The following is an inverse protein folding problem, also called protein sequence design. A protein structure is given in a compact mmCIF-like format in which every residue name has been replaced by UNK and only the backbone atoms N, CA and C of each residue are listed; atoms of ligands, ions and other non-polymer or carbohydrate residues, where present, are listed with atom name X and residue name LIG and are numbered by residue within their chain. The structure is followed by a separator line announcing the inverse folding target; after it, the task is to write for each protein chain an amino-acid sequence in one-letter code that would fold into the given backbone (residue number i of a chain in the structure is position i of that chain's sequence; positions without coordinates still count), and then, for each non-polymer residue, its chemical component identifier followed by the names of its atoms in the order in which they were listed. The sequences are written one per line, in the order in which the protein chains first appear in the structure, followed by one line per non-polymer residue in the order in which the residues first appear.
data_IF_065289771831
#
_entry.id   IF_065289771831
#
_cell.length_a   1.000
_cell.length_b   1.000
_cell.length_c   1.000
_cell.angle_alpha   90.00
_cell.angle_beta   90.00
_cell.angle_gamma   90.00
#
_symmetry.space_group_name_H-M   'P 1'
#
loop_
_entity.id
_entity.type
_entity.pdbx_description
1 polymer ?
#
# COMPACT_ATOMS: atom_id res chain seq x y z
N UNK A 1 -19.43 -3.43 8.47
CA UNK A 1 -20.02 -2.71 9.66
C UNK A 1 -21.06 -3.40 10.42
N UNK A 2 -21.18 -3.44 11.63
CA UNK A 2 -21.23 -4.38 12.50
C UNK A 2 -22.46 -3.52 13.58
N UNK A 3 -23.77 -3.92 13.28
CA UNK A 3 -24.73 -3.05 14.67
C UNK A 3 -25.06 -4.16 15.62
N UNK A 4 -24.23 -4.72 16.60
CA UNK A 4 -23.91 -5.77 18.04
C UNK A 4 -25.56 -5.04 18.44
N UNK A 5 -25.54 -3.66 18.61
CA UNK A 5 -27.08 -3.14 19.72
C UNK A 5 -27.79 -2.47 18.65
N UNK A 6 -28.96 -1.93 18.47
CA UNK A 6 -29.86 -1.17 17.64
C UNK A 6 -29.02 0.44 18.24
N UNK A 7 -28.81 0.96 17.36
CA UNK A 7 -28.23 2.58 17.41
C UNK A 7 -26.95 2.58 17.09
N UNK A 8 -26.24 1.35 17.89
CA UNK A 8 -24.64 1.41 18.09
C UNK A 8 -23.83 0.94 16.71
N UNK A 9 -23.47 1.68 16.08
CA UNK A 9 -22.81 0.91 15.13
C UNK A 9 -21.16 0.83 15.19
N UNK A 10 -20.29 -0.54 15.06
CA UNK A 10 -19.22 -0.89 15.76
C UNK A 10 -18.59 -1.25 14.03
N UNK A 11 -17.51 0.16 13.80
CA UNK A 11 -16.44 0.41 13.09
C UNK A 11 -15.34 -0.11 13.05
N UNK A 12 -15.04 -1.34 12.49
CA UNK A 12 -13.53 -1.76 12.57
C UNK A 12 -12.49 -1.35 11.65
N UNK A 13 -11.70 -0.35 11.57
CA UNK A 13 -10.84 0.40 10.45
C UNK A 13 -9.78 -0.76 10.59
N UNK A 14 -9.29 -1.26 11.13
CA UNK A 14 -7.75 -2.25 11.82
C UNK A 14 -8.31 -3.77 12.51
N UNK A 15 -8.46 -5.13 11.42
CA UNK A 15 -8.76 -6.10 12.02
C UNK A 15 -7.37 -6.68 12.38
N UNK A 16 -6.72 -6.94 13.62
CA UNK A 16 -5.95 -6.84 14.18
C UNK A 16 -5.25 -8.22 14.23
N UNK A 17 -6.47 -9.45 14.41
CA UNK A 17 -6.48 -10.64 14.07
C UNK A 17 -5.70 -11.54 12.90
N UNK A 18 -6.23 -11.13 12.13
CA UNK A 18 -5.19 -11.43 10.71
C UNK A 18 -4.01 -11.16 9.75
N UNK A 19 -3.59 -9.79 10.63
CA UNK A 19 -2.28 -9.18 10.29
C UNK A 19 -1.38 -10.15 11.30
N UNK A 20 -1.93 -10.55 12.60
CA UNK A 20 -1.10 -10.70 13.26
C UNK A 20 -0.16 -12.41 12.84
N UNK A 21 -1.16 -13.02 11.96
CA UNK A 21 -0.54 -14.24 11.23
C UNK A 21 -0.27 -13.95 9.88
N UNK A 22 0.13 -12.84 9.23
CA UNK A 22 0.49 -12.67 8.20
C UNK A 22 1.99 -12.39 8.65
N UNK A 23 2.03 -11.45 9.59
CA UNK A 23 3.27 -10.84 10.42
C UNK A 23 4.17 -11.93 10.66
N UNK A 24 3.97 -13.23 11.27
CA UNK A 24 3.99 -14.14 11.86
C UNK A 24 5.23 -14.74 10.89
N UNK A 25 3.77 -15.42 9.70
CA UNK A 25 4.39 -15.46 8.30
C UNK A 25 5.17 -14.87 7.96
N UNK A 26 5.68 -13.52 8.15
CA UNK A 26 6.49 -12.84 7.26
C UNK A 26 7.98 -13.01 8.03
N UNK A 27 7.83 -13.08 9.13
CA UNK A 27 9.12 -13.82 10.28
C UNK A 27 9.67 -14.52 10.16
N UNK A 28 8.98 -15.76 9.80
CA UNK A 28 9.50 -17.35 9.10
C UNK A 28 9.83 -16.90 7.89
N UNK A 29 9.20 -16.64 7.41
CA UNK A 29 9.88 -16.11 5.57
C UNK A 29 11.29 -15.49 5.49
N UNK A 30 11.54 -14.53 6.17
CA UNK A 30 12.80 -13.98 6.95
C UNK A 30 13.77 -15.07 6.78
N UNK A 31 13.80 -16.60 7.57
CA UNK A 31 14.89 -17.12 7.31
C UNK A 31 14.86 -17.63 5.97
N UNK A 32 14.09 -17.97 4.72
CA UNK A 32 14.79 -18.18 3.48
C UNK A 32 16.18 -17.61 2.91
N UNK A 33 16.14 -16.28 4.06
CA UNK A 33 16.95 -14.99 2.98
C UNK A 33 18.62 -16.20 3.99
N UNK A 34 18.73 -16.70 5.03
CA UNK A 34 19.62 -17.08 5.21
C UNK A 34 20.52 -18.34 4.08
N UNK A 35 19.62 -18.76 3.34
CA UNK A 35 19.70 -19.80 2.90
C UNK A 35 20.80 -19.51 1.66
N UNK A 36 21.66 -20.24 0.89
CA UNK A 36 22.18 -20.13 -0.30
C UNK A 36 21.05 -19.51 -1.59
N UNK A 37 21.82 -18.47 -1.94
CA UNK A 37 20.69 -17.50 -3.02
C UNK A 37 20.21 -18.57 -4.04
N UNK A 38 21.07 -19.31 -4.71
CA UNK A 38 20.25 -20.17 -6.23
C UNK A 38 18.94 -21.01 -5.36
N UNK A 39 19.20 -21.99 -4.01
CA UNK A 39 18.16 -22.47 -3.22
C UNK A 39 16.99 -21.67 -3.34
N UNK A 40 16.98 -19.92 -2.24
CA UNK A 40 16.07 -19.22 -2.38
C UNK A 40 15.64 -18.50 -3.97
N UNK A 41 16.15 -17.99 -4.55
CA UNK A 41 15.52 -17.96 -6.18
C UNK A 41 14.43 -19.12 -6.30
N UNK A 42 15.19 -20.48 -6.17
CA UNK A 42 13.96 -21.55 -6.65
C UNK A 42 12.86 -21.30 -5.77
N UNK A 43 12.77 -21.46 -4.41
CA UNK A 43 12.11 -21.01 -3.21
C UNK A 43 10.87 -19.77 -3.45
N UNK A 44 11.75 -18.99 -3.81
CA UNK A 44 10.45 -17.51 -3.98
C UNK A 44 10.06 -17.64 -5.16
N UNK A 45 10.06 -18.34 -6.54
CA UNK A 45 9.27 -18.14 -7.78
C UNK A 45 8.81 -19.20 -7.71
N UNK A 46 9.02 -20.32 -6.99
CA UNK A 46 8.09 -21.46 -7.02
C UNK A 46 6.80 -20.77 -5.60
N UNK A 47 7.06 -20.60 -4.67
CA UNK A 47 5.86 -20.22 -3.88
C UNK A 47 5.27 -18.74 -4.26
N UNK A 48 5.93 -17.63 -5.12
CA UNK A 48 5.23 -17.01 -5.76
C UNK A 48 4.33 -17.15 -7.12
N UNK A 49 4.60 -18.25 -7.67
CA UNK A 49 3.63 -18.52 -8.76
C UNK A 49 2.87 -19.91 -8.05
N UNK A 50 3.21 -20.40 -6.87
CA UNK A 50 2.01 -21.73 -6.50
C UNK A 50 0.84 -20.93 -5.96
N UNK A 51 0.99 -19.38 -5.03
CA UNK A 51 -0.12 -18.49 -4.21
C UNK A 51 -0.59 -18.04 -5.57
N UNK A 52 -0.35 -17.71 -6.40
CA UNK A 52 -0.80 -16.99 -7.35
C UNK A 52 -1.58 -18.13 -8.50
N UNK A 53 -1.16 -18.86 -8.63
CA UNK A 53 -2.00 -20.00 -8.98
C UNK A 53 -3.50 -20.25 -8.44
N UNK A 54 -3.36 -20.58 -6.92
CA UNK A 54 -4.14 -20.71 -5.61
C UNK A 54 -4.91 -19.58 -5.99
N UNK A 55 -4.64 -18.39 -6.02
CA UNK A 55 -5.51 -17.34 -5.99
C UNK A 55 -6.37 -17.31 -7.64
N UNK A 56 -6.06 -18.00 -8.76
CA UNK A 56 -6.48 -17.67 -9.93
C UNK A 56 -7.27 -19.05 -9.74
N UNK A 57 -7.26 -20.44 -8.96
CA UNK A 57 -8.19 -21.27 -9.06
C UNK A 57 -9.22 -20.98 -8.12
N UNK A 58 -9.21 -20.49 -6.82
CA UNK A 58 -9.95 -20.34 -6.39
C UNK A 58 -11.03 -19.13 -6.36
N UNK A 59 -10.51 -18.06 -6.85
CA UNK A 59 -11.23 -16.70 -7.55
C UNK A 59 -12.10 -17.42 -8.74
N UNK A 60 -11.84 -18.10 -9.62
CA UNK A 60 -12.60 -18.28 -10.76
C UNK A 60 -13.78 -18.90 -10.14
N UNK A 61 -13.88 -19.68 -9.12
CA UNK A 61 -14.86 -20.50 -8.81
C UNK A 61 -16.00 -19.18 -7.74
N UNK A 62 -15.96 -18.35 -7.67
CA UNK A 62 -16.63 -17.52 -6.44
C UNK A 62 -17.48 -18.05 -5.19
N UNK A 63 -16.70 -19.04 -5.09
CA UNK A 63 -17.53 -19.76 -3.89
C UNK A 63 -16.54 -19.63 -2.49
N UNK A 64 -15.22 -19.42 -2.04
CA UNK A 64 -14.67 -19.08 -1.45
C UNK A 64 -13.64 -17.87 -1.24
N UNK A 65 -13.23 -17.79 -0.32
CA UNK A 65 -12.07 -16.78 0.23
C UNK A 65 -11.98 -15.18 0.06
N UNK A 66 -13.14 -15.13 -0.61
CA UNK A 66 -13.68 -13.64 -0.44
C UNK A 66 -14.73 -13.19 -0.79
N UNK A 67 -15.69 -12.41 0.17
CA UNK A 67 -16.69 -12.00 0.83
C UNK A 67 -17.94 -11.15 -0.55
N UNK A 68 -16.73 -10.83 -1.24
CA UNK A 68 -17.30 -10.10 -2.77
C UNK A 68 -17.12 -11.12 -3.90
N UNK A 69 -18.05 -11.79 -4.77
CA UNK A 69 -17.82 -12.51 -5.59
C UNK A 69 -17.61 -11.40 -6.97
N UNK A 70 -16.48 -11.68 -7.69
CA UNK A 70 -16.72 -10.79 -9.02
C UNK A 70 -17.70 -11.17 -9.96
N UNK A 71 -17.57 -10.28 -10.95
CA UNK A 71 -18.90 -10.41 -12.11
C UNK A 71 -18.22 -9.68 -13.21
N UNK A 72 -18.99 -10.45 -14.32
CA UNK A 72 -18.85 -10.08 -15.44
C UNK A 72 -19.23 -8.71 -16.12
N UNK A 73 -18.07 -7.57 -16.15
CA UNK A 73 -18.70 -6.30 -16.61
C UNK A 73 -18.96 -6.12 -18.06
N UNK A 74 -19.49 -5.01 -18.62
CA UNK A 74 -19.45 -4.34 -19.66
C UNK A 74 -18.88 -4.67 -21.02
N UNK A 75 -17.07 -4.55 -20.44
CA UNK A 75 -15.76 -4.71 -20.90
C UNK A 75 -15.00 -5.76 -20.62
N UNK A 76 -14.08 -6.04 -21.04
CA UNK A 76 -13.22 -7.23 -20.93
C UNK A 76 -12.04 -6.59 -19.57
N UNK A 77 -11.51 -5.09 -19.62
CA UNK A 77 -10.73 -4.88 -18.70
C UNK A 77 -11.80 -4.00 -17.24
N UNK A 78 -12.87 -3.75 -17.51
CA UNK A 78 -14.35 -3.62 -16.05
C UNK A 78 -14.09 -5.17 -15.82
N UNK A 79 -14.01 -6.49 -16.12
CA UNK A 79 -14.21 -7.80 -16.03
C UNK A 79 -12.67 -8.34 -15.47
N UNK A 80 -11.72 -7.66 -15.72
CA UNK A 80 -10.48 -8.00 -15.02
C UNK A 80 -10.21 -7.48 -13.99
N UNK A 81 -10.71 -6.16 -13.53
CA UNK A 81 -10.70 -5.04 -12.66
C UNK A 81 -11.75 -5.81 -11.39
N UNK A 82 -12.86 -6.40 -11.47
CA UNK A 82 -13.90 -7.13 -10.94
C UNK A 82 -12.65 -8.17 -10.11
N UNK A 83 -12.16 -8.86 -11.26
CA UNK A 83 -11.69 -10.26 -10.99
C UNK A 83 -10.19 -10.21 -9.72
N UNK A 84 -9.35 -8.89 -10.29
CA UNK A 84 -8.45 -8.87 -8.83
C UNK A 84 -9.50 -8.13 -8.05
N UNK A 85 -10.27 -7.32 -7.85
CA UNK A 85 -10.83 -6.20 -6.98
C UNK A 85 -11.11 -7.69 -5.21
N UNK A 86 -10.23 -7.43 -4.33
CA UNK A 86 -10.63 -8.35 -3.80
C UNK A 86 -11.13 -7.71 -1.93
N UNK A 87 -11.29 -8.23 -0.89
CA UNK A 87 -11.35 -7.23 -0.01
C UNK A 87 -10.48 -7.00 0.58
N UNK A 88 -9.84 -5.99 1.32
CA UNK A 88 -8.81 -5.97 2.02
C UNK A 88 -8.89 -6.03 3.61
N UNK A 89 -10.11 -4.87 4.08
CA UNK A 89 -10.26 -4.96 5.43
C UNK A 89 -11.84 -5.42 6.28
N UNK A 90 -11.59 -6.75 6.57
CA UNK A 90 -10.62 -7.21 7.13
C UNK A 90 -9.57 -8.20 5.81
N UNK A 91 -8.58 -8.78 5.96
CA UNK A 91 -7.91 -9.38 4.47
C UNK A 91 -8.36 -10.42 4.12
N UNK A 92 -9.17 -10.56 3.17
CA UNK A 92 -9.35 -11.96 2.74
C UNK A 92 -8.18 -12.90 2.49
N UNK A 93 -8.84 -14.39 2.11
CA UNK A 93 -7.37 -15.21 1.80
C UNK A 93 -6.83 -14.65 0.10
N UNK A 94 -8.13 -14.68 -0.64
CA UNK A 94 -7.47 -13.88 -2.08
C UNK A 94 -7.22 -13.10 -2.51
N UNK A 95 -7.33 -11.72 -1.28
CA UNK A 95 -6.38 -10.91 -1.46
C UNK A 95 -5.18 -10.92 -0.37
N UNK A 96 -5.06 -11.56 0.43
CA UNK A 96 -3.25 -12.11 0.62
C UNK A 96 -2.79 -12.46 -0.34
N UNK A 97 -3.75 -13.99 -1.14
CA UNK A 97 -2.82 -14.91 -2.19
C UNK A 97 -2.48 -13.88 -3.50
N UNK A 98 -3.30 -13.13 -4.02
CA UNK A 98 -2.64 -12.19 -4.88
C UNK A 98 -1.36 -11.24 -4.67
N UNK A 99 -1.74 -10.28 -3.53
CA UNK A 99 -0.68 -9.19 -2.81
C UNK A 99 0.86 -9.82 -2.33
N UNK A 100 0.73 -11.36 -1.79
CA UNK A 100 2.19 -11.60 -1.42
C UNK A 100 2.79 -12.60 -2.24
N UNK A 101 1.82 -13.33 -3.24
CA UNK A 101 2.35 -13.81 -4.88
C UNK A 101 2.88 -12.82 -5.34
N UNK A 102 2.51 -11.33 -5.79
CA UNK A 102 3.03 -10.44 -6.58
C UNK A 102 4.24 -10.29 -5.97
N UNK A 103 4.34 -9.93 -4.68
CA UNK A 103 5.29 -9.38 -3.69
C UNK A 103 6.64 -10.22 -3.93
N UNK A 104 6.16 -11.40 -3.38
CA UNK A 104 7.50 -12.88 -3.93
C UNK A 104 7.79 -12.87 -4.77
N UNK A 105 7.31 -12.91 -6.13
CA UNK A 105 7.92 -12.84 -7.33
C UNK A 105 8.43 -10.85 -7.81
N UNK A 106 8.23 -10.36 -7.18
CA UNK A 106 8.59 -9.43 -7.55
C UNK A 106 10.03 -9.13 -6.66
N UNK A 107 10.18 -9.78 -5.48
CA UNK A 107 11.18 -10.30 -4.83
C UNK A 107 12.22 -10.89 -5.55
N UNK A 108 12.16 -12.03 -6.03
CA UNK A 108 12.63 -13.16 -7.20
C UNK A 108 13.45 -11.92 -8.38
N UNK A 109 12.38 -11.04 -8.65
CA UNK A 109 13.31 -10.66 -10.02
C UNK A 109 14.23 -9.00 -9.31
N UNK A 110 14.01 -8.87 -7.83
CA UNK A 110 14.44 -7.79 -7.33
C UNK A 110 16.16 -8.35 -7.16
N UNK A 111 15.98 -10.04 -6.91
CA UNK A 111 17.43 -10.46 -6.25
C UNK A 111 18.24 -10.65 -7.57
N UNK A 112 17.46 -11.05 -8.40
CA UNK A 112 17.90 -11.72 -9.72
C UNK A 112 18.83 -10.47 -10.39
N UNK A 113 18.28 -9.60 -10.62
CA UNK A 113 18.99 -8.33 -10.95
C UNK A 113 19.98 -7.62 -9.86
N UNK A 114 20.89 -6.38 -10.75
CA UNK A 114 21.86 -5.98 -9.93
C UNK A 114 21.14 -4.47 -9.23
N UNK A 115 21.17 -4.52 -8.23
CA UNK A 115 20.99 -3.13 -7.16
C UNK A 115 21.19 -1.89 -7.94
N UNK A 116 21.82 -1.67 -8.57
CA UNK A 116 22.02 -0.26 -9.12
C UNK A 116 20.77 0.19 -10.20
N UNK A 117 19.92 -0.20 -10.47
CA UNK A 117 18.60 0.17 -11.04
C UNK A 117 17.86 0.64 -9.51
N UNK A 118 17.88 -0.25 -9.12
CA UNK A 118 16.70 0.60 -7.63
C UNK A 118 17.60 1.02 -6.70
N UNK A 119 18.40 1.61 -6.58
CA UNK A 119 19.03 2.70 -5.92
C UNK A 119 17.87 3.90 -4.90
N UNK A 120 17.21 4.37 -5.93
CA UNK A 120 15.80 5.23 -5.13
C UNK A 120 14.86 4.67 -4.41
N UNK A 121 14.77 3.33 -4.76
CA UNK A 121 13.45 2.51 -4.40
C UNK A 121 14.27 2.11 -2.89
N UNK A 122 15.40 1.75 -2.77
CA UNK A 122 16.20 1.30 -1.41
C UNK A 122 16.27 2.59 -0.89
N UNK A 123 16.41 4.28 -1.43
CA UNK A 123 16.27 4.83 -0.53
C UNK A 123 15.61 5.16 0.31
N UNK A 124 14.43 5.16 -0.54
CA UNK A 124 12.86 4.87 -0.16
C UNK A 124 12.48 4.18 0.69
N UNK A 125 13.04 2.49 0.62
CA UNK A 125 12.64 1.66 1.90
C UNK A 125 13.62 1.78 3.04
N UNK A 126 14.73 2.13 2.63
CA UNK A 126 15.83 2.45 3.83
C UNK A 126 15.30 3.33 5.11
N UNK A 127 14.48 4.51 4.95
CA UNK A 127 13.56 5.02 6.10
C UNK A 127 11.97 5.29 5.86
N UNK A 128 11.33 3.95 5.71
CA UNK A 128 9.56 3.63 5.20
C UNK A 128 9.17 4.41 6.39
N UNK A 129 9.59 4.61 8.11
CA UNK A 129 8.80 5.18 9.31
C UNK A 129 9.08 6.86 8.51
N UNK A 130 10.08 7.39 8.61
CA UNK A 130 10.70 9.02 8.33
C UNK A 130 9.70 9.29 6.69
N UNK A 131 9.39 8.30 5.78
CA UNK A 131 8.65 8.70 4.63
C UNK A 131 7.25 8.33 4.84
N UNK A 132 6.74 7.77 5.71
CA UNK A 132 5.65 7.44 6.45
C UNK A 132 4.60 8.58 7.01
N UNK A 133 5.71 9.47 7.67
CA UNK A 133 5.07 11.07 8.86
C UNK A 133 5.18 12.18 7.74
N UNK A 134 6.41 12.11 6.96
CA UNK A 134 6.14 13.24 6.01
C UNK A 134 5.46 13.48 5.10
N UNK A 135 4.71 12.21 4.27
CA UNK A 135 4.21 12.67 3.08
C UNK A 135 3.02 12.21 3.44
N UNK A 136 2.00 12.05 4.88
CA UNK A 136 0.90 12.64 5.17
C UNK A 136 0.86 14.24 5.46
N UNK A 137 1.39 14.77 5.68
CA UNK A 137 2.05 16.15 6.13
C UNK A 137 1.88 16.67 4.65
N UNK A 138 2.76 16.28 3.88
CA UNK A 138 2.54 16.97 2.72
C UNK A 138 2.02 16.69 1.79
N UNK A 139 0.98 15.54 1.58
CA UNK A 139 -0.04 15.63 0.90
C UNK A 139 -1.31 16.46 1.41
N UNK A 140 -1.03 16.65 2.88
CA UNK A 140 -2.30 17.73 3.56
C UNK A 140 -2.44 19.05 2.66
N UNK A 141 -0.94 19.58 3.39
CA UNK A 141 -0.64 20.76 2.43
C UNK A 141 -0.72 20.77 1.51
N UNK A 142 -0.17 20.48 0.77
CA UNK A 142 -0.52 20.49 -0.89
C UNK A 142 -1.74 20.50 -1.63
N UNK A 143 -2.76 19.65 -0.47
CA UNK A 143 -4.30 19.57 -0.58
C UNK A 143 -4.86 21.00 -0.46
N UNK A 144 -4.17 21.55 0.92
CA UNK A 144 -4.74 22.69 1.71
C UNK A 144 -3.90 24.01 0.74
N UNK A 145 -3.30 24.28 -0.23
CA UNK A 145 -2.60 25.04 -1.04
C UNK A 145 -3.41 25.02 -2.26
N UNK A 146 -3.77 23.57 -2.98
CA UNK A 146 -4.09 23.54 -4.59
C UNK A 146 -6.05 24.27 -3.66
N UNK A 147 -6.72 23.54 -2.76
CA UNK A 147 -8.02 23.81 -2.25
C UNK A 147 -8.43 25.97 -2.11
N UNK A 148 -7.17 26.48 -1.09
CA UNK A 148 -7.07 27.66 -0.74
C UNK A 148 -7.23 28.46 -2.47
N UNK A 149 -6.51 27.76 -2.98
CA UNK A 149 -5.82 28.77 -4.87
C UNK A 149 -7.15 28.40 -5.85
N UNK A 150 -7.67 27.23 -5.86
CA UNK A 150 -8.65 27.37 -6.50
C UNK A 150 -10.71 27.58 -6.27
N UNK A 151 -10.78 27.53 -4.81
CA UNK A 151 -11.90 27.69 -4.35
C UNK A 151 -11.81 28.90 -2.43
N UNK A 152 -10.79 29.53 -2.65
CA UNK A 152 -10.46 30.00 -1.66
C UNK A 152 -10.50 29.55 -0.08
N UNK A 153 -10.96 30.28 1.12
CA UNK A 153 -11.08 29.91 2.33
C UNK A 153 -12.51 28.67 2.60
N UNK A 154 -13.28 28.63 1.39
CA UNK A 154 -14.40 28.17 1.62
C UNK A 154 -14.62 26.56 2.01
N UNK A 155 -13.63 25.77 1.23
CA UNK A 155 -13.83 24.39 2.20
C UNK A 155 -13.30 24.23 3.22
N UNK A 156 -12.20 25.37 3.78
CA UNK A 156 -12.32 24.91 5.47
C UNK A 156 -12.92 25.50 6.84
N UNK A 157 -13.58 26.28 6.15
CA UNK A 157 -15.26 26.62 6.92
C UNK A 157 -16.04 25.51 7.02
N UNK A 158 -16.48 24.63 6.08
CA UNK A 158 -17.41 23.63 6.25
C UNK A 158 -16.87 22.42 6.25
N UNK A 159 -15.80 21.92 6.36
CA UNK A 159 -15.67 20.83 6.83
C UNK A 159 -15.45 20.73 8.54
N UNK A 160 -15.30 21.43 9.21
CA UNK A 160 -15.84 21.31 10.51
C UNK A 160 -16.60 21.02 11.17
N UNK A 161 -17.79 21.53 10.67
CA UNK A 161 -19.07 21.60 10.96
C UNK A 161 -19.86 20.05 11.02
N UNK A 162 -19.09 18.87 10.35
CA UNK A 162 -19.87 17.60 10.02
C UNK A 162 -20.31 17.72 8.74
N UNK A 163 -20.56 19.00 8.30
CA UNK A 163 -21.27 18.80 6.94
C UNK A 163 -20.37 18.85 5.89
N UNK A 164 -20.67 17.52 4.87
CA UNK A 164 -19.43 17.17 3.68
C UNK A 164 -20.19 17.96 2.39
N UNK A 165 -20.08 19.45 2.60
CA UNK A 165 -19.77 20.38 1.66
C UNK A 165 -18.43 20.51 0.97
N UNK A 166 -18.80 20.00 -0.30
CA UNK A 166 -17.13 19.92 -1.25
C UNK A 166 -18.14 20.44 -2.46
N UNK A 167 -17.92 21.62 -3.52
CA UNK A 167 -18.21 21.95 -4.96
C UNK A 167 -18.45 20.79 -5.44
N UNK A 168 -19.35 20.88 -6.15
CA UNK A 168 -19.74 19.75 -7.18
C UNK A 168 -18.41 19.35 -8.09
N UNK A 169 -17.97 20.03 -8.86
CA UNK A 169 -16.15 20.33 -8.92
C UNK A 169 -15.17 20.10 -8.31
N UNK A 170 -15.50 20.06 -6.85
CA UNK A 170 -13.96 19.75 -5.82
C UNK A 170 -13.00 18.28 -6.33
N UNK A 171 -11.79 18.97 -6.67
CA UNK A 171 -11.22 17.77 -6.97
C UNK A 171 -10.35 18.17 -8.43
N UNK A 172 -9.20 17.10 -8.83
CA UNK A 172 -8.57 17.13 -10.10
C UNK A 172 -8.81 15.58 -10.90
N UNK A 173 -8.82 15.40 -12.36
CA UNK A 173 -9.14 14.18 -13.36
C UNK A 173 -7.88 14.14 -12.63
N UNK A 174 -7.91 12.82 -12.78
CA UNK A 174 -6.81 11.32 -12.98
C UNK A 174 -5.55 11.82 -13.16
N UNK A 175 -5.36 12.60 -14.58
CA UNK A 175 -3.75 12.73 -15.32
C UNK A 175 -3.01 13.60 -14.04
N UNK A 176 -4.27 14.43 -13.84
CA UNK A 176 -3.53 15.85 -12.41
C UNK A 176 -3.18 15.30 -11.56
N UNK A 177 -3.66 14.11 -10.82
CA UNK A 177 -3.27 13.91 -9.77
C UNK A 177 -2.40 12.75 -9.95
N UNK A 178 -1.76 12.43 -11.01
CA UNK A 178 -0.85 11.17 -11.16
C UNK A 178 -0.01 12.12 -11.27
N UNK A 179 0.29 12.99 -11.48
CA UNK A 179 1.04 14.40 -11.83
C UNK A 179 1.10 14.80 -10.42
N UNK A 180 0.71 15.19 -9.63
CA UNK A 180 0.98 15.84 -8.19
C UNK A 180 1.84 14.76 -7.55
N UNK A 181 0.87 13.64 -7.50
CA UNK A 181 1.12 12.41 -7.31
C UNK A 181 2.93 11.97 -7.33
N UNK A 182 3.29 12.21 -8.34
CA UNK A 182 4.98 11.52 -9.24
C UNK A 182 5.95 12.77 -8.35
N UNK A 183 5.05 14.02 -8.37
CA UNK A 183 5.75 15.06 -7.78
C UNK A 183 6.01 14.98 -6.79
N UNK A 184 5.04 14.73 -5.63
CA UNK A 184 5.03 14.28 -4.49
C UNK A 184 6.35 13.37 -3.68
N UNK A 185 5.84 12.26 -4.53
CA UNK A 185 7.24 11.02 -4.57
C UNK A 185 8.21 11.41 -4.84
N UNK A 186 8.63 12.53 -5.91
CA UNK A 186 10.30 12.72 -6.29
C UNK A 186 10.74 13.49 -5.06
N UNK A 187 9.69 14.97 -4.27
CA UNK A 187 10.10 15.49 -3.71
C UNK A 187 10.54 14.63 -2.55
N UNK A 188 9.61 13.97 -1.79
CA UNK A 188 9.88 12.93 -0.80
C UNK A 188 11.41 12.09 -1.36
N UNK A 189 11.57 11.86 -2.41
CA UNK A 189 12.96 11.18 -2.39
C UNK A 189 14.14 11.84 -1.89
N UNK A 190 14.07 13.36 -2.45
CA UNK A 190 15.01 13.75 -2.20
C UNK A 190 15.06 14.50 -0.66
N UNK A 191 13.71 14.51 -0.09
CA UNK A 191 14.10 14.10 1.84
C UNK A 191 14.81 13.00 2.38
N UNK A 192 14.14 11.84 1.49
CA UNK A 192 14.26 10.60 2.48
C UNK A 192 16.17 10.68 1.69
N UNK A 193 16.75 10.59 0.70
CA UNK A 193 17.78 10.85 0.59
C UNK A 193 18.72 11.81 1.29
N UNK A 194 18.46 13.05 1.69
CA UNK A 194 19.31 13.91 2.74
C UNK A 194 19.18 13.39 4.06
N UNK A 195 18.01 12.66 4.73
CA UNK A 195 17.70 12.03 6.15
C UNK A 195 18.88 11.21 5.99
N UNK A 196 18.82 9.87 5.20
CA UNK A 196 19.50 8.94 4.76
C UNK A 196 21.21 9.33 5.44
N UNK A 197 21.81 10.67 4.64
CA UNK A 197 22.80 11.18 5.04
C UNK A 197 23.03 11.41 6.19
N UNK A 198 22.16 12.48 6.53
CA UNK A 198 21.95 12.60 7.77
C UNK A 198 22.30 11.75 9.04
N UNK A 199 21.44 10.68 9.14
CA UNK A 199 21.29 9.39 9.89
C UNK A 199 22.77 8.94 9.63
N UNK A 200 23.02 8.40 8.75
CA UNK A 200 24.59 7.96 8.80
C UNK A 200 25.57 9.08 9.42
N UNK A 201 25.45 10.33 9.11
CA UNK A 201 26.67 11.48 10.18
C UNK A 201 26.42 11.30 11.70
N UNK A 202 25.14 11.05 11.93
CA UNK A 202 25.03 11.09 13.43
C UNK A 202 24.61 9.93 14.26
N UNK A 203 25.46 9.01 14.11
CA UNK A 203 25.39 7.34 14.60
C UNK A 203 25.57 7.76 16.10
N UNK A 204 24.42 7.75 17.43
CA UNK A 204 24.69 7.80 18.40
C UNK A 204 23.05 8.43 19.31
N UNK A 205 22.51 8.89 17.77
CA UNK A 205 21.09 9.64 18.46
C UNK A 205 19.87 8.43 18.55
N UNK A 206 19.46 7.92 19.55
CA UNK A 206 18.80 7.03 19.52
C UNK A 206 17.00 7.43 19.29
N UNK A 207 16.71 8.23 18.82
CA UNK A 207 15.32 8.53 18.17
C UNK A 207 15.66 7.73 16.44
N UNK A 208 16.79 7.96 16.17
CA UNK A 208 17.24 8.02 14.97
C UNK A 208 16.94 6.80 14.04
N UNK A 209 16.99 5.69 15.05
CA UNK A 209 16.84 4.43 14.35
C UNK A 209 15.66 3.46 14.62
N UNK A 210 14.63 4.26 15.11
CA UNK A 210 13.05 4.35 14.90
C UNK A 210 12.61 5.13 13.77
N UNK A 211 12.99 6.32 13.02
CA UNK A 211 12.87 6.84 12.23
C UNK A 211 13.86 6.45 10.64
#
# INVERSE_FOLDING_TARGET
MIEPISGFRLFILYPLIPWIGVMALGYAFGTLFEMEKERRLQLLINIGLSTIAAFIIIRATNIYGDPNPWSIQSNFPNTLLSFINCHKYPPSLLYLLITLGLAILLLYCLEKTKIRYFKPLIILGQQPLFFYVIHIYLIHLTAILFALSRYGIEPFTFSQVGINWKPKEFGYDLPIVYLIWLLITFLLYIICDWFAKYKKKHRGKWWLNYL
#
